data_IF_800712434236
#
_entry.id   IF_800712434236
#
_cell.length_a   1.000
_cell.length_b   1.000
_cell.length_c   1.000
_cell.angle_alpha   90.00
_cell.angle_beta   90.00
_cell.angle_gamma   90.00
#
_symmetry.space_group_name_H-M   'P 1'
#
loop_
_entity.id
_entity.type
_entity.pdbx_description
1 polymer ?
#
# COMPACT_ATOMS: atom_id res chain seq x y z
N UNK A 1 -15.39 12.58 -4.71
CA UNK A 1 -16.25 12.33 -4.12
C UNK A 1 -16.46 11.18 -3.10
N UNK A 2 -15.30 10.82 -2.41
CA UNK A 2 -15.07 9.03 -2.21
C UNK A 2 -14.83 9.13 -0.58
N UNK A 3 -15.03 7.83 -0.29
CA UNK A 3 -14.25 7.69 1.48
C UNK A 3 -12.59 7.82 1.17
N UNK A 4 -12.05 7.90 0.37
CA UNK A 4 -10.31 7.96 0.44
C UNK A 4 -10.17 9.34 0.15
N UNK A 5 -9.32 10.12 0.35
CA UNK A 5 -8.70 11.74 0.27
C UNK A 5 -7.42 11.19 0.03
N UNK A 6 -7.50 11.85 -1.70
CA UNK A 6 -6.24 11.19 -2.78
C UNK A 6 -5.11 12.35 -2.64
N UNK A 7 -5.34 13.26 -1.76
CA UNK A 7 -4.44 14.23 -1.08
C UNK A 7 -3.37 13.67 -0.34
N UNK A 8 -3.85 13.13 0.50
CA UNK A 8 -3.51 12.47 1.59
C UNK A 8 -2.86 10.81 1.90
N UNK A 9 -3.75 10.17 0.88
CA UNK A 9 -3.35 8.60 1.23
C UNK A 9 -2.02 8.34 0.52
N UNK A 10 -1.24 7.39 1.07
CA UNK A 10 0.10 6.76 0.49
C UNK A 10 -0.25 5.63 -0.46
N UNK A 11 -1.42 5.09 -0.13
CA UNK A 11 -1.81 3.39 -0.64
C UNK A 11 -1.40 2.83 0.47
N UNK A 12 -0.54 2.68 1.04
CA UNK A 12 -0.34 1.48 1.91
C UNK A 12 -1.26 0.32 2.51
N UNK A 13 -2.39 0.41 1.81
CA UNK A 13 -3.48 -0.81 2.11
C UNK A 13 -3.36 -1.11 3.63
N UNK A 14 -3.54 -1.03 4.14
CA UNK A 14 -3.98 -0.47 5.95
C UNK A 14 -5.26 -0.74 5.99
N UNK A 15 -6.01 0.35 4.91
CA UNK A 15 -7.68 -0.22 5.36
C UNK A 15 -8.21 -1.21 4.75
N UNK A 16 -7.82 -1.28 3.70
CA UNK A 16 -8.31 -2.96 3.00
C UNK A 16 -8.06 -4.22 4.15
N UNK A 17 -6.83 -3.98 4.82
CA UNK A 17 -6.35 -5.24 5.51
C UNK A 17 -7.19 -5.24 6.76
N UNK A 18 -7.23 -4.04 7.20
CA UNK A 18 -7.95 -4.08 8.48
C UNK A 18 -9.51 -3.79 8.35
N UNK A 19 -10.15 -4.47 7.38
CA UNK A 19 -11.13 -4.62 6.81
C UNK A 19 -12.36 -5.57 7.16
N UNK A 20 -12.77 -5.59 8.24
CA UNK A 20 -13.42 -6.86 8.97
C UNK A 20 -14.76 -7.59 7.63
N UNK A 21 -15.03 -6.24 7.26
CA UNK A 21 -16.32 -7.06 6.30
C UNK A 21 -15.90 -7.18 5.00
N UNK A 22 -14.74 -7.21 4.57
CA UNK A 22 -13.96 -7.02 3.53
C UNK A 22 -15.02 -5.93 2.26
N UNK A 23 -15.49 -4.88 2.95
CA UNK A 23 -16.24 -3.90 2.05
C UNK A 23 -15.03 -2.60 0.99
N UNK A 24 -13.70 -2.92 1.72
CA UNK A 24 -12.38 -2.70 0.88
C UNK A 24 -11.58 -3.61 0.60
N UNK A 25 -11.14 -3.43 -0.89
CA UNK A 25 -10.68 -4.77 -1.55
C UNK A 25 -9.82 -4.22 -2.59
N UNK A 26 -8.79 -4.78 -2.47
CA UNK A 26 -7.53 -4.34 -3.70
C UNK A 26 -6.95 -4.86 -4.74
N UNK A 27 -7.45 -4.56 -5.54
CA UNK A 27 -6.85 -5.39 -6.81
C UNK A 27 -5.62 -4.71 -7.63
N UNK A 28 -4.30 -5.37 -8.07
CA UNK A 28 -3.62 -5.23 -8.56
C UNK A 28 -3.40 -5.16 -10.34
N UNK A 29 -3.39 -4.23 -10.79
CA UNK A 29 -3.95 -4.34 -12.40
C UNK A 29 -2.36 -3.55 -12.99
N UNK A 30 -1.41 -4.28 -13.41
CA UNK A 30 -0.28 -4.13 -14.46
C UNK A 30 0.73 -3.27 -13.25
N UNK A 31 1.09 -2.01 -13.44
CA UNK A 31 1.54 -1.33 -12.77
C UNK A 31 0.85 -0.44 -11.53
N UNK A 32 -0.54 -0.90 -11.21
CA UNK A 32 -0.86 0.20 -9.96
C UNK A 32 -2.06 -0.81 -9.11
N UNK A 33 -1.95 -0.37 -8.67
CA UNK A 33 -3.16 -0.64 -7.41
C UNK A 33 -4.19 -0.09 -7.21
N UNK A 34 -5.19 -0.63 -7.30
CA UNK A 34 -6.66 -0.20 -7.37
C UNK A 34 -7.61 -0.60 -5.60
N UNK A 35 -7.84 0.40 -4.98
CA UNK A 35 -8.91 0.03 -3.88
C UNK A 35 -10.11 0.56 -4.57
N UNK A 36 -11.08 -0.43 -4.09
CA UNK A 36 -12.56 -0.85 -4.09
C UNK A 36 -13.28 -0.52 -2.88
N UNK A 37 -14.76 0.18 -2.83
CA UNK A 37 -14.98 0.27 -2.04
C UNK A 37 -16.50 -0.07 -2.20
N UNK A 38 -17.21 -1.10 -0.96
CA UNK A 38 -18.46 -1.38 -1.56
C UNK A 38 -19.39 -0.77 -0.42
N UNK A 39 -19.81 0.29 0.18
CA UNK A 39 -21.00 0.61 1.18
C UNK A 39 -21.79 -0.39 1.54
N UNK A 40 -22.62 -0.99 0.50
CA UNK A 40 -23.58 -2.04 0.79
C UNK A 40 -23.03 -3.39 1.87
N UNK A 41 -21.51 -3.49 1.90
CA UNK A 41 -21.12 -4.59 2.80
C UNK A 41 -20.35 -3.88 3.66
N UNK A 42 -20.05 -2.63 4.08
CA UNK A 42 -19.17 -1.64 5.08
C UNK A 42 -20.35 -1.62 6.37
N UNK A 43 -19.68 -2.64 7.48
CA UNK A 43 -20.05 -2.53 8.98
C UNK A 43 -20.27 -1.07 9.62
N UNK A 44 -19.63 -0.24 9.02
CA UNK A 44 -19.14 1.40 9.95
C UNK A 44 -18.85 0.58 10.71
N UNK A 45 -17.20 0.17 11.04
CA UNK A 45 -17.36 -0.46 12.29
C UNK A 45 -15.38 0.70 12.75
N UNK A 46 -15.25 1.79 11.36
CA UNK A 46 -14.52 2.79 11.57
C UNK A 46 -13.00 2.14 11.47
N UNK A 47 -12.41 0.98 11.31
CA UNK A 47 -11.16 0.42 11.48
C UNK A 47 -10.15 1.13 10.59
N UNK A 48 -11.14 1.66 9.48
CA UNK A 48 -10.14 1.61 7.53
C UNK A 48 -9.55 3.68 8.36
N UNK A 49 -10.45 4.18 9.04
CA UNK A 49 -10.22 5.23 9.86
C UNK A 49 -9.37 5.68 10.38
N UNK A 50 -9.72 5.19 11.89
CA UNK A 50 -8.76 4.63 13.11
C UNK A 50 -7.52 4.03 12.94
N UNK A 51 -7.38 3.15 11.88
CA UNK A 51 -6.11 2.86 11.32
C UNK A 51 -5.20 3.26 10.25
N UNK A 52 -5.55 4.56 9.32
CA UNK A 52 -4.87 5.00 8.52
C UNK A 52 -4.02 5.66 8.80
N UNK A 53 -2.86 5.93 8.26
CA UNK A 53 -1.31 6.40 9.35
C UNK A 53 -1.67 7.89 8.92
N UNK A 54 -2.05 8.37 7.79
CA UNK A 54 -2.17 9.94 6.93
C UNK A 54 -3.27 10.00 7.00
N UNK A 55 -4.38 9.41 7.76
CA UNK A 55 -5.53 9.93 8.30
C UNK A 55 -6.50 10.10 7.11
N UNK A 56 -5.66 9.51 5.79
CA UNK A 56 -6.85 10.12 4.69
C UNK A 56 -7.90 9.45 4.27
N UNK A 57 -8.75 8.75 5.51
CA UNK A 57 -10.13 8.30 4.94
C UNK A 57 -11.04 9.11 5.32
N UNK A 58 -12.60 9.01 5.05
CA UNK A 58 -13.39 10.07 5.49
C UNK A 58 -14.79 9.12 5.69
N UNK A 59 -15.45 9.39 6.56
CA UNK A 59 -16.69 8.09 6.75
C UNK A 59 -17.84 9.45 6.65
N UNK A 60 -17.87 10.13 5.65
CA UNK A 60 -19.14 10.60 5.00
C UNK A 60 -19.79 9.72 4.76
N UNK A 61 -21.37 9.53 4.57
CA UNK A 61 -22.11 8.15 4.39
C UNK A 61 -22.52 8.49 3.01
N UNK A 62 -21.46 7.57 2.85
CA UNK A 62 -22.03 6.12 1.27
C UNK A 62 -23.55 5.69 1.09
N UNK A 63 -24.71 6.62 1.64
CA UNK A 63 -25.85 5.65 1.42
C UNK A 63 -26.40 4.74 0.17
N UNK A 64 -25.94 3.57 -0.23
CA UNK A 64 -26.28 2.74 -1.26
C UNK A 64 -24.77 2.88 -2.01
N UNK A 65 -25.03 1.36 -2.53
CA UNK A 65 -23.83 1.50 -3.67
C UNK A 65 -23.46 -0.09 -3.81
N UNK A 66 -22.62 0.04 -4.79
CA UNK A 66 -21.93 -1.57 -5.53
C UNK A 66 -20.58 -0.97 -5.28
N UNK A 67 -19.32 -2.40 -5.38
CA UNK A 67 -17.77 -1.84 -5.78
C UNK A 67 -18.06 -0.77 -6.61
N UNK A 68 -16.98 0.26 -6.12
CA UNK A 68 -16.67 1.12 -6.92
C UNK A 68 -15.34 1.75 -6.49
N UNK A 69 -14.70 2.03 -7.28
CA UNK A 69 -12.94 2.24 -7.39
C UNK A 69 -12.93 3.92 -6.16
N UNK A 70 -12.67 3.67 -5.15
CA UNK A 70 -12.42 5.01 -4.61
C UNK A 70 -11.21 5.40 -4.52
N UNK A 71 -10.03 4.75 -4.80
CA UNK A 71 -8.28 5.39 -5.04
C UNK A 71 -7.63 4.44 -6.12
N UNK A 72 -6.74 4.63 -7.14
CA UNK A 72 -5.60 3.60 -7.35
C UNK A 72 -4.23 4.72 -7.16
N UNK A 73 -3.21 4.31 -7.28
CA UNK A 73 -2.46 4.58 -7.35
C UNK A 73 -0.85 3.27 -7.44
N UNK A 74 0.03 4.35 -8.20
CA UNK A 74 1.52 2.96 -9.13
C UNK A 74 2.03 2.68 -7.90
N UNK A 75 2.74 1.23 -8.55
CA UNK A 75 3.23 0.29 -7.46
C UNK A 75 4.59 0.30 -8.15
N UNK A 76 6.00 0.77 -7.00
CA UNK A 76 7.29 0.16 -7.41
C UNK A 76 7.36 -1.14 -7.02
N UNK A 77 8.00 -1.85 -7.52
CA UNK A 77 8.97 -3.48 -7.92
C UNK A 77 10.42 -3.11 -7.49
N UNK A 78 10.34 -4.60 -6.71
CA UNK A 78 11.75 -4.59 -6.32
C UNK A 78 12.92 -4.67 -7.71
N UNK A 79 13.59 -3.85 -7.99
CA UNK A 79 14.61 -3.96 -8.75
C UNK A 79 15.17 -5.32 -9.07
N UNK A 80 15.07 -6.51 -8.33
CA UNK A 80 16.05 -7.04 -8.13
C UNK A 80 15.31 -8.76 -8.64
N UNK A 81 14.17 -9.02 -8.28
CA UNK A 81 12.74 -9.68 -8.27
C UNK A 81 11.38 -9.54 -8.98
N UNK A 82 11.33 -8.03 -8.86
CA UNK A 82 9.95 -7.86 -9.41
C UNK A 82 8.74 -7.92 -8.89
N UNK A 83 8.76 -8.45 -7.35
CA UNK A 83 7.82 -8.18 -6.34
C UNK A 83 7.47 -6.73 -6.12
N UNK A 84 6.02 -6.57 -5.95
CA UNK A 84 5.44 -5.32 -5.40
C UNK A 84 6.09 -4.74 -4.31
N UNK A 85 6.62 -3.60 -4.31
CA UNK A 85 7.25 -3.18 -2.40
C UNK A 85 6.50 -2.37 -2.13
N UNK A 86 5.94 -1.26 -2.75
CA UNK A 86 5.37 0.08 -2.02
C UNK A 86 4.49 0.83 -3.17
N UNK A 87 3.89 1.59 -2.86
CA UNK A 87 3.59 2.72 -3.87
C UNK A 87 4.18 3.41 -4.20
N UNK A 88 4.39 4.25 -5.14
CA UNK A 88 5.39 5.58 -5.77
C UNK A 88 5.05 6.65 -4.94
N UNK A 89 3.80 6.58 -3.72
CA UNK A 89 3.72 7.54 -2.95
C UNK A 89 4.49 7.65 -2.05
N UNK A 90 5.05 6.47 -1.50
CA UNK A 90 5.81 5.99 -0.57
C UNK A 90 7.56 5.77 -0.16
N UNK A 91 7.60 6.09 -2.23
CA UNK A 91 8.47 5.35 -2.91
C UNK A 91 10.15 6.54 -2.38
N UNK A 92 10.10 7.66 -1.40
CA UNK A 92 11.52 8.24 -0.79
C UNK A 92 11.77 7.32 -0.02
N UNK A 93 10.46 7.43 1.31
CA UNK A 93 10.39 6.31 2.34
C UNK A 93 11.13 5.11 2.55
N UNK A 94 10.63 4.24 1.47
CA UNK A 94 11.34 3.02 0.78
C UNK A 94 12.91 3.28 0.67
N UNK A 95 12.76 4.00 -0.18
CA UNK A 95 14.68 4.08 -0.52
C UNK A 95 15.49 4.56 0.48
N UNK A 96 15.00 5.47 1.90
CA UNK A 96 15.76 5.35 2.47
C UNK A 96 15.80 4.49 3.44
N UNK A 97 15.03 3.37 3.44
CA UNK A 97 15.28 2.53 4.75
C UNK A 97 16.28 1.51 4.06
N UNK A 98 16.38 1.29 2.17
CA UNK A 98 17.04 0.63 2.03
C UNK A 98 18.40 1.03 1.03
N UNK A 99 18.93 1.81 1.26
CA UNK A 99 20.05 2.80 0.72
C UNK A 99 20.09 3.40 -0.83
N UNK A 100 19.38 3.71 -1.31
CA UNK A 100 18.90 4.14 -2.16
C UNK A 100 18.05 3.44 -3.27
N UNK A 101 17.47 2.39 -3.07
CA UNK A 101 16.60 0.92 -4.12
C UNK A 101 15.84 0.76 -3.60
N UNK A 102 14.63 0.44 -4.97
CA UNK A 102 13.86 -0.45 -4.53
C UNK A 102 13.56 -1.90 -4.50
N UNK A 103 13.68 -2.30 -2.83
CA UNK A 103 13.89 -3.48 -2.94
C UNK A 103 13.25 -4.12 -1.75
N UNK A 104 12.79 -5.65 -1.56
CA UNK A 104 11.96 -6.27 -1.09
C UNK A 104 12.90 -6.82 -0.05
N UNK A 105 12.39 -7.11 1.15
CA UNK A 105 13.16 -7.44 2.57
C UNK A 105 14.20 -8.35 2.44
N UNK A 106 13.60 -9.52 1.34
CA UNK A 106 14.54 -10.84 1.05
C UNK A 106 15.61 -10.31 0.09
N UNK A 107 15.50 -9.34 -0.33
CA UNK A 107 16.39 -8.92 -1.65
C UNK A 107 17.33 -7.98 -1.03
N UNK A 108 17.03 -7.06 0.03
CA UNK A 108 17.47 -6.38 0.73
C UNK A 108 18.41 -7.05 1.50
N UNK A 109 18.01 -7.70 2.45
CA UNK A 109 19.13 -8.85 3.62
C UNK A 109 20.19 -9.89 2.58
N UNK A 110 19.82 -10.11 1.29
CA UNK A 110 20.78 -10.46 0.23
C UNK A 110 22.07 -9.75 -0.21
N UNK A 111 21.44 -8.78 -0.10
CA UNK A 111 22.68 -7.38 -0.69
C UNK A 111 23.08 -6.96 0.56
N UNK A 112 23.02 -7.48 1.92
CA UNK A 112 23.73 -7.09 2.88
C UNK A 112 24.48 -8.40 3.12
N UNK A 113 24.22 -9.57 2.65
CA UNK A 113 25.15 -10.63 3.18
C UNK A 113 26.62 -10.54 1.96
N UNK A 114 25.91 -10.35 0.83
CA UNK A 114 27.37 -10.23 -0.21
C UNK A 114 28.50 -9.38 0.68
N UNK A 115 28.08 -7.84 1.20
CA UNK A 115 28.87 -7.00 1.30
C UNK A 115 29.78 -8.12 2.43
N UNK A 116 29.42 -8.52 3.18
CA UNK A 116 29.93 -9.57 4.04
C UNK A 116 30.93 -10.32 3.75
N UNK A 117 30.57 -11.49 2.60
CA UNK A 117 31.25 -12.43 1.71
C UNK A 117 32.65 -11.42 1.19
N UNK A 118 32.78 -10.17 0.62
CA UNK A 118 33.79 -9.53 -0.05
C UNK A 118 34.63 -8.70 1.13
N UNK A 119 33.91 -9.11 2.38
CA UNK A 119 35.15 -8.25 3.56
C UNK A 119 35.91 -9.56 3.61
N UNK A 120 35.30 -10.87 3.81
CA UNK A 120 36.57 -11.95 3.99
C UNK A 120 37.44 -12.92 3.17
N UNK A 121 36.99 -12.17 1.60
CA UNK A 121 37.89 -12.32 1.15
C UNK A 121 39.19 -11.29 0.93
N UNK A 122 39.78 -10.39 1.47
CA UNK A 122 40.51 -10.04 2.09
C UNK A 122 40.95 -10.24 2.67
#
# INVERSE_FOLDING_TARGET
MGIIQEDLCTGCLVCAENCPAGALQVQVRGERVHIYHNPSRCARCGLCWRNCPEGAISLEELLGGRWEEVFSVGVLRCERCGKVVCSEREALRVKELTGGRILCERCRRFSSSEKWMRWFRR
#
